data_IF_037713139822
#
_entry.id   IF_037713139822
#
_cell.length_a   1.000
_cell.length_b   1.000
_cell.length_c   1.000
_cell.angle_alpha   90.00
_cell.angle_beta   90.00
_cell.angle_gamma   90.00
#
_symmetry.space_group_name_H-M   'P 1'
#
loop_
_entity.id
_entity.type
_entity.pdbx_description
1 polymer ?
#
# COMPACT_ATOMS: atom_id res chain seq x y z
N UNK A 1 30.16 11.29 -11.80
CA UNK A 1 29.10 10.30 -12.28
C UNK A 1 28.89 9.45 -11.61
N UNK A 2 27.93 9.24 -10.91
CA UNK A 2 27.50 8.36 -10.20
C UNK A 2 25.77 7.38 -10.52
N UNK A 3 26.18 6.28 -11.44
CA UNK A 3 25.23 5.61 -12.22
C UNK A 3 25.85 4.17 -11.29
N UNK A 4 24.82 3.39 -10.89
CA UNK A 4 25.22 2.55 -10.30
C UNK A 4 24.86 1.75 -9.05
N UNK A 5 23.81 2.89 -8.46
CA UNK A 5 23.55 2.16 -6.65
C UNK A 5 22.25 1.71 -6.73
N UNK A 6 20.99 2.11 -7.54
CA UNK A 6 20.06 1.83 -7.10
C UNK A 6 19.32 0.09 -7.48
N UNK A 7 19.86 -0.08 -8.37
CA UNK A 7 18.80 -2.20 -8.71
C UNK A 7 19.47 -3.16 -7.67
N UNK A 8 20.58 -3.52 -7.35
CA UNK A 8 20.96 -4.41 -6.29
C UNK A 8 19.98 -3.91 -5.06
N UNK A 9 20.00 -2.85 -4.69
CA UNK A 9 19.54 -2.33 -2.97
C UNK A 9 17.94 -1.99 -3.12
N UNK A 10 17.02 -2.44 -4.14
CA UNK A 10 15.65 -2.66 -4.82
C UNK A 10 15.49 -4.08 -4.62
N UNK A 11 16.09 -4.78 -5.11
CA UNK A 11 16.18 -6.32 -4.81
C UNK A 11 16.40 -6.72 -3.82
N UNK A 12 17.51 -6.13 -2.88
CA UNK A 12 17.60 -6.54 -1.62
C UNK A 12 16.61 -6.08 -0.88
N UNK A 13 16.14 -5.08 -0.15
CA UNK A 13 15.06 -4.86 0.12
C UNK A 13 13.76 -5.36 -0.06
N UNK A 14 13.49 -5.81 -1.27
CA UNK A 14 11.84 -6.38 -1.81
C UNK A 14 12.52 -7.80 -1.36
N UNK A 15 13.13 -8.46 -1.60
CA UNK A 15 13.74 -9.96 -0.78
C UNK A 15 13.51 -10.11 0.64
N UNK A 16 13.94 -9.03 1.14
CA UNK A 16 13.85 -8.98 2.62
C UNK A 16 12.14 -9.16 3.36
N UNK A 17 11.52 -8.00 2.66
CA UNK A 17 9.87 -8.12 2.81
C UNK A 17 9.28 -9.20 2.48
N UNK A 18 9.85 -9.92 1.24
CA UNK A 18 9.23 -11.28 1.06
C UNK A 18 9.55 -12.26 1.82
N UNK A 19 10.43 -12.16 2.70
CA UNK A 19 11.23 -13.56 3.39
C UNK A 19 10.04 -13.23 4.78
N UNK A 20 10.35 -11.88 5.20
CA UNK A 20 9.38 -11.21 6.24
C UNK A 20 7.58 -11.60 6.16
N UNK A 21 7.29 -11.54 4.96
CA UNK A 21 5.89 -12.30 4.72
C UNK A 21 5.78 -13.43 4.83
N UNK A 22 6.50 -14.50 4.01
CA UNK A 22 6.62 -15.61 4.48
C UNK A 22 6.63 -16.20 5.44
N UNK A 23 7.11 -15.78 6.91
CA UNK A 23 7.63 -16.00 8.37
C UNK A 23 6.09 -15.38 8.68
N UNK A 24 5.32 -14.68 8.41
CA UNK A 24 4.42 -14.07 9.09
C UNK A 24 3.28 -15.03 8.35
N UNK A 25 3.06 -15.36 7.43
CA UNK A 25 2.23 -16.56 6.81
C UNK A 25 2.40 -17.86 6.65
N UNK A 26 3.31 -18.32 7.29
CA UNK A 26 3.42 -19.76 7.37
C UNK A 26 2.94 -20.60 6.59
N UNK A 27 4.59 -20.71 5.77
CA UNK A 27 4.60 -22.59 5.07
C UNK A 27 4.05 -23.28 6.17
N UNK A 28 2.94 -24.39 6.65
CA UNK A 28 2.75 -25.35 7.13
C UNK A 28 4.04 -26.12 7.35
N UNK A 29 5.37 -25.94 7.63
CA UNK A 29 6.74 -27.10 7.54
C UNK A 29 5.84 -28.25 8.67
N UNK A 30 5.41 -28.99 8.15
CA UNK A 30 5.27 -30.44 8.84
C UNK A 30 6.43 -30.90 10.19
N UNK A 31 6.70 -30.46 11.18
CA UNK A 31 7.47 -30.81 11.98
C UNK A 31 6.87 -32.24 12.74
N UNK A 32 6.78 -33.42 12.68
CA UNK A 32 7.07 -34.69 13.27
C UNK A 32 6.90 -34.55 14.55
N UNK A 33 5.67 -35.19 15.32
CA UNK A 33 5.35 -35.79 15.83
C UNK A 33 3.89 -35.79 16.77
N UNK A 34 3.18 -36.76 15.68
CA UNK A 34 1.75 -37.00 16.66
C UNK A 34 2.27 -37.24 18.77
N UNK A 35 2.13 -35.34 18.78
CA UNK A 35 2.28 -35.19 19.97
C UNK A 35 0.72 -35.61 20.26
N UNK A 36 0.24 -35.88 21.49
CA UNK A 36 -1.21 -36.25 22.15
C UNK A 36 -1.72 -35.20 21.86
N UNK A 37 -3.15 -35.51 21.81
CA UNK A 37 -3.97 -34.27 21.47
C UNK A 37 -4.42 -33.20 22.92
N UNK A 38 -4.22 -33.96 23.58
CA UNK A 38 -3.24 -33.32 25.32
C UNK A 38 -2.62 -32.44 25.29
N UNK A 39 -1.25 -32.55 25.05
CA UNK A 39 -0.33 -31.82 24.73
C UNK A 39 -0.14 -31.09 23.98
N UNK A 40 -1.16 -31.24 23.22
CA UNK A 40 -0.92 -30.12 21.95
C UNK A 40 -1.92 -29.23 22.48
N UNK A 41 -3.22 -29.26 22.83
CA UNK A 41 -4.14 -28.45 23.38
C UNK A 41 -3.50 -27.79 25.12
N UNK A 42 -2.40 -28.22 25.09
CA UNK A 42 -1.76 -27.88 26.73
C UNK A 42 -0.67 -26.61 25.82
N UNK A 43 -0.37 -27.26 24.59
CA UNK A 43 1.19 -26.08 24.53
C UNK A 43 0.10 -24.77 23.56
N UNK A 44 -0.91 -24.82 22.98
CA UNK A 44 -1.77 -23.92 22.30
C UNK A 44 -2.47 -22.95 23.77
N UNK A 45 -2.99 -23.52 24.82
CA UNK A 45 -3.41 -22.86 25.99
C UNK A 45 -2.18 -21.86 26.66
N UNK A 46 -0.89 -22.45 26.63
CA UNK A 46 -0.10 -21.71 27.03
C UNK A 46 0.65 -20.29 25.98
N UNK A 47 0.79 -20.97 24.64
CA UNK A 47 0.87 -20.26 23.93
C UNK A 47 -0.08 -18.57 23.61
N UNK A 48 -1.61 -19.35 23.22
CA UNK A 48 -2.33 -17.85 23.75
C UNK A 48 -2.54 -17.12 25.05
N UNK A 49 -2.31 -17.75 26.15
CA UNK A 49 -2.24 -16.97 27.22
C UNK A 49 -0.46 -15.86 26.70
N UNK A 50 0.38 -16.68 26.77
CA UNK A 50 1.82 -16.06 26.64
C UNK A 50 1.66 -15.08 25.32
N UNK A 51 0.95 -15.08 24.45
CA UNK A 51 0.85 -14.00 23.00
C UNK A 51 0.49 -12.87 23.33
N UNK A 52 -0.72 -12.72 24.12
CA UNK A 52 -1.57 -11.47 24.50
C UNK A 52 -2.01 -10.99 23.13
N UNK A 53 -2.26 -12.00 22.34
CA UNK A 53 -3.17 -11.40 21.21
C UNK A 53 -4.54 -11.42 21.19
N UNK A 54 -4.88 -10.49 20.81
CA UNK A 54 -6.45 -10.04 20.86
C UNK A 54 -7.43 -11.34 20.59
N UNK A 55 -8.39 -11.73 20.64
CA UNK A 55 -8.99 -13.04 20.46
C UNK A 55 -9.84 -13.18 19.01
N UNK A 56 -9.24 -12.14 18.26
CA UNK A 56 -9.48 -11.58 16.73
C UNK A 56 -7.91 -11.44 16.24
N UNK A 57 -7.46 -12.24 15.64
CA UNK A 57 -6.16 -12.50 14.81
C UNK A 57 -6.39 -11.78 13.56
N UNK A 58 -8.00 -11.32 13.19
CA UNK A 58 -8.10 -10.89 11.56
C UNK A 58 -7.57 -9.34 11.81
N UNK A 59 -6.75 -8.99 11.21
CA UNK A 59 -6.64 -7.41 11.14
C UNK A 59 -7.93 -6.39 10.67
N UNK A 60 -8.18 -5.34 11.22
CA UNK A 60 -9.36 -4.76 11.14
C UNK A 60 -9.47 -4.53 9.74
N UNK A 61 -10.79 -5.38 9.39
CA UNK A 61 -11.13 -5.11 8.00
C UNK A 61 -11.72 -3.82 7.55
N UNK A 62 -11.58 -2.71 8.42
CA UNK A 62 -11.97 -1.36 7.97
C UNK A 62 -10.24 -0.86 6.97
N UNK A 63 -8.96 -1.18 6.98
CA UNK A 63 -7.62 -0.63 6.89
C UNK A 63 -7.35 -1.20 5.51
N UNK A 64 -7.77 -1.59 4.60
CA UNK A 64 -7.49 -2.25 3.64
C UNK A 64 -7.95 -1.81 2.35
N UNK A 65 -8.45 -0.95 1.86
CA UNK A 65 -9.07 0.11 0.77
C UNK A 65 -8.56 1.44 1.48
N UNK A 66 -7.81 1.88 0.94
CA UNK A 66 -7.60 3.37 0.92
C UNK A 66 -8.44 4.04 -0.43
N UNK A 67 -9.51 4.61 -0.31
CA UNK A 67 -10.14 4.33 -1.17
C UNK A 67 -9.77 5.49 -1.90
N UNK A 68 -9.62 5.81 -3.54
CA UNK A 68 -8.69 5.83 -4.72
C UNK A 68 -10.22 7.34 -5.01
N UNK A 69 -10.73 7.64 -4.80
CA UNK A 69 -12.04 7.95 -5.23
C UNK A 69 -11.80 9.61 -4.51
N UNK A 70 -10.97 10.02 -3.32
CA UNK A 70 -10.22 11.20 -3.19
C UNK A 70 -9.17 12.21 -3.97
N UNK A 71 -8.64 11.01 -4.72
CA UNK A 71 -7.46 11.87 -5.72
C UNK A 71 -7.93 12.32 -7.30
N UNK A 72 -9.07 11.34 -7.49
CA UNK A 72 -9.32 11.67 -9.08
C UNK A 72 -10.19 13.25 -8.76
N UNK A 73 -10.98 13.01 -7.72
CA UNK A 73 -11.57 14.57 -7.71
C UNK A 73 -10.57 15.37 -8.02
N UNK A 74 -9.77 15.82 -6.78
CA UNK A 74 -8.73 16.86 -6.81
C UNK A 74 -8.15 17.17 -8.22
N UNK A 75 -7.94 16.27 -8.94
CA UNK A 75 -7.04 16.43 -10.32
C UNK A 75 -7.83 16.15 -11.45
N UNK A 76 -9.34 15.88 -11.02
CA UNK A 76 -10.33 16.56 -12.30
C UNK A 76 -10.63 18.05 -12.26
N UNK A 77 -10.52 18.58 -10.98
CA UNK A 77 -10.61 20.06 -10.81
C UNK A 77 -9.48 21.19 -11.32
N UNK A 78 -8.68 20.45 -10.81
CA UNK A 78 -7.00 21.17 -11.50
C UNK A 78 -7.14 21.46 -13.17
N UNK A 79 -7.53 20.24 -13.72
CA UNK A 79 -7.59 20.15 -14.83
C UNK A 79 -8.49 21.24 -15.46
N UNK A 80 -9.78 20.99 -15.06
CA UNK A 80 -10.44 22.06 -15.19
C UNK A 80 -10.38 23.20 -15.06
N UNK A 81 -9.88 23.71 -14.39
CA UNK A 81 -9.09 25.54 -13.69
C UNK A 81 -8.02 25.92 -15.00
N UNK A 82 -7.25 24.89 -15.12
CA UNK A 82 -5.84 25.30 -16.16
C UNK A 82 -6.50 25.13 -17.93
N UNK A 83 -7.51 24.40 -17.91
CA UNK A 83 -7.97 24.50 -19.34
C UNK A 83 -8.98 26.22 -19.45
N UNK A 84 -9.87 26.35 -18.56
CA UNK A 84 -10.51 27.17 -18.58
C UNK A 84 -9.31 28.75 -18.38
N UNK A 85 -8.96 28.64 -17.58
CA UNK A 85 -7.79 29.41 -17.44
C UNK A 85 -6.88 29.86 -18.94
N UNK A 86 -6.60 28.86 -19.63
CA UNK A 86 -5.98 29.06 -21.12
C UNK A 86 -6.95 29.60 -22.10
N UNK A 87 -8.42 28.60 -22.05
CA UNK A 87 -9.31 29.61 -22.84
C UNK A 87 -9.68 31.06 -22.70
N UNK A 88 -9.67 31.18 -21.10
CA UNK A 88 -9.76 32.43 -20.82
C UNK A 88 -7.86 33.34 -21.62
N UNK A 89 -6.99 33.03 -21.04
CA UNK A 89 -5.97 33.87 -21.42
C UNK A 89 -6.05 34.03 -23.74
N UNK A 90 -6.41 32.58 -23.84
CA UNK A 90 -6.37 32.86 -25.50
C UNK A 90 -7.16 34.04 -26.21
N UNK A 91 -8.11 33.49 -25.43
CA UNK A 91 -9.70 34.73 -26.10
C UNK A 91 -8.98 36.06 -25.31
N UNK A 92 -8.74 36.82 -24.72
CA UNK A 92 -8.05 37.90 -24.05
C UNK A 92 -7.12 38.25 -24.90
N UNK A 93 -5.66 37.17 -25.60
CA UNK A 93 -4.89 37.72 -26.65
C UNK A 93 -5.37 37.83 -27.66
N UNK A 94 -6.21 36.73 -28.26
CA UNK A 94 -6.60 37.15 -29.50
C UNK A 94 -7.37 38.27 -29.61
N UNK A 95 -7.86 38.75 -28.36
CA UNK A 95 -9.32 39.88 -28.47
C UNK A 95 -8.06 41.23 -28.47
N UNK A 96 -7.10 40.81 -28.16
CA UNK A 96 -5.94 42.19 -27.95
C UNK A 96 -5.32 42.43 -29.49
N UNK A 97 -5.05 40.80 -30.68
CA UNK A 97 -4.83 41.44 -31.10
C UNK A 97 -5.84 41.51 -32.55
N UNK A 98 -6.38 41.26 -32.33
CA UNK A 98 -7.92 41.32 -33.50
C UNK A 98 -8.53 42.55 -33.29
N UNK A 99 -8.58 43.22 -31.76
CA UNK A 99 -9.96 44.26 -31.86
C UNK A 99 -9.01 45.46 -31.71
N UNK A 100 -8.16 45.71 -31.35
CA UNK A 100 -6.61 47.10 -31.96
C UNK A 100 -6.54 47.67 -33.49
N UNK A 101 -7.15 47.00 -34.16
CA UNK A 101 -7.11 47.00 -35.55
C UNK A 101 -7.86 48.12 -35.93
#
# INVERSE_FOLDING_TARGET
MKEGIDSTASSSVWNRYRAAKQTAFGIPEESEAAQTLEELEAAIAEAAASSGLPEIGLPPRAGVHTVKRRQLSRWYYLALVLLFSGLVIGLFWWGREHHNG
#
